data_IF_575087453550
#
_entry.id   IF_575087453550
#
_cell.length_a   1.000
_cell.length_b   1.000
_cell.length_c   1.000
_cell.angle_alpha   90.00
_cell.angle_beta   90.00
_cell.angle_gamma   90.00
#
_symmetry.space_group_name_H-M   'P 1'
#
loop_
_entity.id
_entity.type
_entity.pdbx_description
1 polymer ?
#
# COMPACT_ATOMS: atom_id res chain seq x y z
N UNK A 1 -1.98 -21.56 17.02
CA UNK A 1 -3.53 -21.39 15.81
C UNK A 1 -3.64 -19.78 17.27
N UNK A 2 -3.68 -18.98 16.68
CA UNK A 2 -4.10 -17.97 17.71
C UNK A 2 -5.78 -17.33 17.34
N UNK A 3 -6.28 -17.24 18.40
CA UNK A 3 -7.53 -17.43 18.28
C UNK A 3 -7.95 -15.73 17.39
N UNK A 4 -9.27 -16.56 16.56
CA UNK A 4 -9.42 -15.35 15.36
C UNK A 4 -10.19 -14.28 16.35
N UNK A 5 -10.17 -13.00 16.29
CA UNK A 5 -11.13 -11.98 16.84
C UNK A 5 -12.47 -12.25 15.58
N UNK A 6 -13.45 -12.66 16.50
CA UNK A 6 -14.26 -12.41 15.32
C UNK A 6 -15.00 -11.10 15.42
N UNK A 7 -14.68 -10.33 16.42
CA UNK A 7 -15.20 -8.68 15.86
C UNK A 7 -13.48 -7.77 16.51
N UNK A 8 -13.50 -7.13 15.87
CA UNK A 8 -12.51 -5.37 15.91
C UNK A 8 -12.53 -4.70 15.76
N UNK A 9 -12.76 -2.83 16.60
CA UNK A 9 -13.17 -2.01 16.89
C UNK A 9 -14.02 -1.92 16.62
N UNK A 10 -15.18 -2.91 16.76
CA UNK A 10 -16.74 -2.85 16.52
C UNK A 10 -17.39 -3.40 15.06
N UNK A 11 -16.05 -3.67 14.51
CA UNK A 11 -16.31 -4.25 12.69
C UNK A 11 -16.48 -5.67 13.51
N UNK A 12 -17.81 -6.80 12.60
CA UNK A 12 -17.59 -7.64 12.76
C UNK A 12 -16.40 -8.43 11.25
N UNK A 13 -15.48 -8.97 11.56
CA UNK A 13 -14.94 -10.23 10.45
C UNK A 13 -15.48 -11.06 9.76
N UNK A 14 -15.42 -10.82 8.71
CA UNK A 14 -16.20 -11.91 7.50
C UNK A 14 -15.18 -12.82 7.20
N UNK A 15 -14.33 -12.14 5.85
CA UNK A 15 -13.28 -12.79 4.83
C UNK A 15 -11.95 -12.18 5.18
N UNK A 16 -11.19 -13.43 5.41
CA UNK A 16 -9.77 -13.10 5.36
C UNK A 16 -9.58 -12.75 3.84
N UNK A 17 -8.69 -11.50 3.49
CA UNK A 17 -7.93 -11.14 2.33
C UNK A 17 -6.66 -10.97 1.92
N UNK A 18 -6.31 -11.00 3.31
CA UNK A 18 -4.40 -10.94 3.81
C UNK A 18 -4.16 -11.04 4.82
N UNK A 19 -2.70 -11.94 4.84
CA UNK A 19 -2.57 -12.55 6.36
C UNK A 19 -2.77 -11.41 7.81
N UNK A 20 -2.76 -9.68 7.49
CA UNK A 20 -3.70 -9.00 7.74
C UNK A 20 -4.63 -8.19 7.56
N UNK A 21 -5.34 -8.74 6.37
CA UNK A 21 -6.59 -8.20 6.54
C UNK A 21 -7.67 -8.53 5.85
N UNK A 22 -9.10 -8.89 6.43
CA UNK A 22 -10.13 -8.77 6.36
C UNK A 22 -11.20 -8.03 5.36
N UNK A 23 -11.95 -8.05 4.79
CA UNK A 23 -13.61 -7.68 4.74
C UNK A 23 -14.59 -8.18 6.21
N UNK A 24 -14.42 -6.69 6.46
CA UNK A 24 -15.36 -6.53 8.02
C UNK A 24 -16.85 -5.80 7.85
N UNK A 25 -17.52 -6.06 8.48
CA UNK A 25 -18.85 -5.56 8.61
C UNK A 25 -19.11 -4.68 9.66
N UNK A 26 -19.61 -3.45 9.62
CA UNK A 26 -20.55 -2.57 10.83
C UNK A 26 -21.88 -1.69 10.28
N UNK A 27 -22.79 -2.10 11.15
CA UNK A 27 -24.14 -1.57 10.44
C UNK A 27 -24.77 -1.59 9.42
N UNK A 28 -24.44 -2.46 8.31
CA UNK A 28 -24.71 -3.28 7.55
C UNK A 28 -23.86 -3.28 6.22
N UNK A 29 -22.49 -2.37 6.37
CA UNK A 29 -22.07 -1.68 5.49
C UNK A 29 -20.23 -2.88 5.80
N UNK A 30 -19.38 -2.78 4.20
CA UNK A 30 -18.52 -3.57 4.21
C UNK A 30 -17.63 -2.72 4.35
N UNK A 31 -16.09 -3.30 4.91
CA UNK A 31 -15.22 -1.97 4.81
C UNK A 31 -13.92 -2.87 4.77
N UNK A 32 -12.99 -2.55 4.66
CA UNK A 32 -11.29 -3.31 4.45
C UNK A 32 -10.71 -3.22 5.82
N UNK A 33 -10.56 -3.57 6.87
CA UNK A 33 -10.32 -3.67 8.27
C UNK A 33 -8.56 -4.60 8.15
N UNK A 34 -7.72 -3.80 8.36
CA UNK A 34 -6.51 -4.41 8.32
C UNK A 34 -5.44 -3.93 9.57
N UNK A 35 -5.12 -5.20 10.36
CA UNK A 35 -4.34 -5.23 11.73
C UNK A 35 -2.87 -4.49 11.55
N UNK A 36 -2.78 -3.37 12.18
CA UNK A 36 -1.46 -2.87 12.20
C UNK A 36 -0.80 -3.24 13.51
N UNK A 37 0.63 -3.16 13.65
CA UNK A 37 1.81 -3.40 14.42
C UNK A 37 1.90 -2.45 15.44
N UNK A 38 1.41 -1.37 15.33
CA UNK A 38 1.40 -0.19 16.05
C UNK A 38 0.08 0.83 15.82
N UNK A 39 -0.02 1.48 17.25
CA UNK A 39 -1.41 1.74 17.35
C UNK A 39 -1.87 3.40 16.04
N UNK A 40 -2.47 3.55 15.23
CA UNK A 40 -2.45 4.52 14.09
C UNK A 40 -3.10 6.21 14.66
N UNK A 41 -2.73 7.42 14.48
CA UNK A 41 -3.66 8.02 14.54
C UNK A 41 -4.93 8.69 13.09
N UNK A 42 -5.77 7.77 13.81
CA UNK A 42 -7.05 8.06 13.02
C UNK A 42 -7.86 8.89 12.27
N UNK A 43 -7.64 10.26 13.39
CA UNK A 43 -7.96 11.20 13.05
C UNK A 43 -6.94 11.87 12.02
N UNK A 44 -5.42 11.76 12.03
CA UNK A 44 -4.84 12.09 11.26
C UNK A 44 -5.07 11.47 9.65
N UNK A 45 -5.28 10.32 9.58
CA UNK A 45 -5.72 9.45 7.95
C UNK A 45 -7.17 9.78 7.60
N UNK A 46 -7.54 10.22 8.58
CA UNK A 46 -9.05 10.74 7.81
C UNK A 46 -8.72 12.80 7.41
N UNK A 47 -7.80 13.08 7.44
CA UNK A 47 -7.39 14.09 6.85
C UNK A 47 -7.09 14.25 5.54
N UNK A 48 -6.27 13.14 4.68
CA UNK A 48 -6.09 12.60 3.72
C UNK A 48 -7.19 13.03 2.66
N UNK A 49 -7.00 13.81 2.05
CA UNK A 49 -8.00 14.17 0.74
C UNK A 49 -8.01 12.68 -0.10
N UNK A 50 -9.54 12.78 -0.13
CA UNK A 50 -9.94 11.29 -1.52
C UNK A 50 -9.74 11.71 -2.96
N UNK A 51 -8.27 12.23 -2.71
CA UNK A 51 -7.75 12.07 -4.07
C UNK A 51 -7.27 11.47 -4.38
N UNK A 52 -7.75 10.27 -5.40
CA UNK A 52 -6.97 8.90 -5.33
C UNK A 52 -6.38 7.85 -5.10
N UNK A 53 -6.82 7.84 -3.55
CA UNK A 53 -6.84 7.27 -1.90
C UNK A 53 -8.00 6.92 -2.01
N UNK A 54 -7.44 5.76 -1.24
CA UNK A 54 -9.01 4.90 -0.63
C UNK A 54 -8.99 5.71 0.93
N UNK A 55 -10.22 6.34 1.18
CA UNK A 55 -10.42 6.68 2.39
C UNK A 55 -10.49 6.03 3.75
N UNK A 56 -9.38 6.08 4.68
CA UNK A 56 -9.51 5.45 5.91
C UNK A 56 -10.62 6.13 6.61
N UNK A 57 -11.48 5.13 7.31
CA UNK A 57 -12.77 5.91 8.26
C UNK A 57 -12.74 5.88 9.02
N UNK A 58 -12.11 4.59 9.50
CA UNK A 58 -11.85 4.98 11.29
C UNK A 58 -10.50 3.86 11.56
N UNK A 59 -9.94 4.18 12.57
CA UNK A 59 -8.55 3.64 13.29
C UNK A 59 -8.48 3.62 14.82
N UNK A 60 -7.49 2.36 15.05
CA UNK A 60 -7.75 2.07 16.58
C UNK A 60 -6.31 1.53 16.56
N UNK A 61 -6.20 1.31 18.79
CA UNK A 61 -4.91 0.28 18.72
C UNK A 61 -4.80 -1.04 17.97
N UNK A 62 -4.28 -1.13 17.00
CA UNK A 62 -4.10 -2.13 16.21
C UNK A 62 -4.70 -2.26 14.94
N UNK A 63 -5.64 -1.62 14.82
CA UNK A 63 -6.59 -1.40 13.15
C UNK A 63 -6.28 -0.50 12.67
N UNK A 64 -6.49 -0.44 11.28
CA UNK A 64 -7.16 0.96 10.15
C UNK A 64 -8.00 -0.31 9.76
N UNK A 65 -9.19 1.09 9.28
CA UNK A 65 -10.64 0.80 8.46
C UNK A 65 -10.68 1.60 7.15
N UNK A 66 -10.85 1.08 6.14
CA UNK A 66 -10.29 1.76 5.10
C UNK A 66 -12.01 1.25 4.20
N UNK A 67 -12.63 2.31 3.67
CA UNK A 67 -13.26 2.02 2.47
C UNK A 67 -13.23 0.53 1.43
N UNK A 68 -13.59 -0.15 1.52
CA UNK A 68 -13.69 -1.06 0.57
C UNK A 68 -13.82 -1.02 -0.79
N UNK A 69 -12.75 -0.92 -1.73
CA UNK A 69 -12.73 -0.62 -3.16
C UNK A 69 -12.94 -1.81 -4.00
N UNK A 70 -13.53 -2.23 -5.15
CA UNK A 70 -13.69 -3.02 -6.19
C UNK A 70 -12.57 -2.82 -7.17
N UNK A 71 -11.93 -3.96 -7.18
CA UNK A 71 -11.06 -4.11 -8.60
C UNK A 71 -9.75 -4.97 -8.44
N UNK A 72 -8.93 -5.16 -9.29
CA UNK A 72 -7.26 -6.16 -8.74
C UNK A 72 -6.20 -4.95 -8.29
N UNK A 73 -5.67 -5.24 -7.62
CA UNK A 73 -4.24 -4.30 -7.36
C UNK A 73 -3.27 -4.73 -8.79
N UNK A 74 -2.01 -3.75 -8.90
CA UNK A 74 -1.64 -3.81 -10.26
C UNK A 74 -0.99 -4.68 -10.01
N UNK A 75 -0.49 -5.46 -8.80
CA UNK A 75 0.20 -6.47 -8.86
C UNK A 75 -0.42 -7.86 -9.30
N UNK A 76 -1.77 -7.89 -8.98
CA UNK A 76 -2.56 -8.66 -9.67
C UNK A 76 -2.95 -9.01 -11.00
N UNK A 77 -3.03 -7.62 -11.31
CA UNK A 77 -3.48 -7.30 -13.35
C UNK A 77 -1.77 -7.38 -13.75
N UNK A 78 -0.60 -7.06 -13.29
CA UNK A 78 0.28 -7.21 -14.23
C UNK A 78 0.82 -8.68 -14.01
N UNK A 79 0.64 -9.21 -12.91
CA UNK A 79 0.86 -11.21 -12.88
C UNK A 79 -0.35 -12.07 -13.93
N UNK A 80 -1.22 -11.72 -14.00
CA UNK A 80 -2.24 -12.19 -14.74
C UNK A 80 -2.36 -11.81 -16.27
N UNK A 81 -2.07 -10.73 -16.28
CA UNK A 81 -2.49 -10.24 -17.84
C UNK A 81 -1.19 -9.31 -18.21
N UNK A 82 0.13 -9.43 -17.88
CA UNK A 82 1.56 -8.66 -18.13
C UNK A 82 1.71 -7.71 -17.71
N UNK A 83 2.98 -6.71 -18.21
CA UNK A 83 3.18 -5.60 -17.81
C UNK A 83 2.32 -4.57 -18.93
N UNK A 84 2.25 -3.17 -17.79
CA UNK A 84 1.67 -2.41 -18.49
C UNK A 84 2.49 -1.13 -19.50
N UNK A 85 2.03 -0.53 -19.85
CA UNK A 85 2.66 0.80 -21.51
C UNK A 85 1.79 1.75 -21.90
N UNK A 86 2.56 2.30 -22.30
CA UNK A 86 2.15 3.74 -23.20
C UNK A 86 0.93 4.55 -22.03
N UNK A 87 -0.18 5.01 -22.52
CA UNK A 87 -1.17 5.97 -22.31
C UNK A 87 -1.84 5.17 -20.60
N UNK A 88 -1.69 3.78 -20.62
CA UNK A 88 -2.30 2.86 -19.39
C UNK A 88 -1.43 3.24 -18.02
N UNK A 89 0.57 3.25 -18.13
CA UNK A 89 0.91 3.55 -17.30
C UNK A 89 1.36 5.10 -16.89
N UNK A 90 1.17 5.70 -17.76
CA UNK A 90 1.28 7.00 -17.72
C UNK A 90 0.23 7.59 -16.51
N UNK A 91 -1.23 7.29 -16.77
CA UNK A 91 -2.47 7.37 -15.83
C UNK A 91 -2.09 6.70 -14.67
N UNK A 92 -1.61 5.54 -14.42
CA UNK A 92 -1.26 4.99 -13.32
C UNK A 92 -0.08 5.59 -12.54
N UNK A 93 0.79 6.13 -13.23
CA UNK A 93 2.20 6.64 -12.78
C UNK A 93 1.39 7.87 -11.95
N UNK A 94 0.37 9.32 -13.16
CA UNK A 94 -0.14 10.59 -12.64
C UNK A 94 -0.86 10.26 -11.45
N UNK A 95 -1.77 9.33 -11.19
CA UNK A 95 -2.84 8.94 -10.39
C UNK A 95 -1.98 8.40 -8.78
N UNK A 96 -1.10 7.96 -9.32
CA UNK A 96 -0.47 7.42 -7.98
C UNK A 96 0.60 8.90 -7.45
N UNK A 97 0.59 9.34 -8.10
CA UNK A 97 1.59 10.37 -7.83
C UNK A 97 0.60 11.12 -7.27
N UNK A 98 -0.54 11.73 -7.76
CA UNK A 98 -1.52 12.78 -6.98
C UNK A 98 -1.94 11.89 -5.78
N UNK A 99 -2.16 10.68 -5.46
CA UNK A 99 -2.62 10.52 -4.38
C UNK A 99 -1.00 10.79 -3.43
N UNK A 100 0.25 9.70 -3.47
CA UNK A 100 0.95 10.49 -2.61
C UNK A 100 1.30 11.82 -2.25
N UNK A 101 0.72 12.85 -3.21
CA UNK A 101 1.35 14.24 -2.90
C UNK A 101 0.12 14.55 -1.78
N UNK A 102 -0.87 14.14 -1.96
CA UNK A 102 -2.02 14.78 -0.92
C UNK A 102 -1.60 13.76 0.50
N UNK A 103 -1.47 12.28 0.43
CA UNK A 103 -0.64 12.03 2.07
C UNK A 103 0.29 12.91 2.50
N UNK A 104 1.12 13.16 1.15
CA UNK A 104 2.64 14.50 1.70
C UNK A 104 1.79 15.39 2.49
N UNK A 105 0.89 16.08 1.77
CA UNK A 105 0.44 17.21 2.44
C UNK A 105 -0.39 17.94 3.48
N UNK A 106 -0.86 16.23 3.90
CA UNK A 106 -1.33 15.79 4.76
C UNK A 106 -0.80 15.36 6.27
N UNK A 107 0.91 15.52 6.21
CA UNK A 107 1.84 15.53 6.94
C UNK A 107 2.23 14.01 6.99
N UNK A 108 1.49 13.13 6.24
CA UNK A 108 1.54 12.27 6.09
C UNK A 108 2.63 11.10 5.58
N UNK A 109 3.26 9.61 5.72
CA UNK A 109 3.90 9.36 4.48
C UNK A 109 2.84 7.61 4.56
N UNK A 110 2.81 7.36 3.41
CA UNK A 110 3.04 6.19 3.38
C UNK A 110 3.30 4.82 3.58
N UNK A 111 4.88 5.20 3.51
CA UNK A 111 5.80 4.25 4.37
C UNK A 111 6.00 2.36 3.54
N UNK A 112 5.16 2.26 2.68
CA UNK A 112 4.75 0.44 2.57
C UNK A 112 4.16 0.79 0.93
N UNK A 113 4.37 2.06 0.17
CA UNK A 113 3.79 1.43 -0.96
C UNK A 113 4.37 0.86 -2.00
N UNK A 114 3.61 0.24 -3.11
CA UNK A 114 3.95 -1.06 -3.77
C UNK A 114 2.84 -0.80 -4.38
N UNK A 115 3.42 -2.27 -5.69
CA UNK A 115 2.13 -2.76 -6.56
C UNK A 115 1.03 -3.63 -6.16
N UNK A 116 0.75 -4.02 -4.41
CA UNK A 116 -0.45 -4.16 -3.99
C UNK A 116 -1.30 -2.86 -3.47
N UNK A 117 -0.30 -1.69 -3.04
CA UNK A 117 -1.12 -0.64 -2.67
C UNK A 117 -1.79 0.01 -4.19
N UNK A 118 -1.56 -0.43 -4.85
CA UNK A 118 -2.67 0.66 -6.31
C UNK A 118 -3.72 -0.62 -6.51
N UNK A 119 -4.80 -0.09 -6.41
CA UNK A 119 -6.34 -0.39 -7.08
C UNK A 119 -6.11 0.29 -8.00
N UNK A 120 -6.58 -0.92 -9.04
CA UNK A 120 -7.35 -0.23 -10.69
C UNK A 120 -8.71 -0.56 -10.59
N UNK A 121 -9.40 0.59 -10.38
CA UNK A 121 -11.24 0.81 -10.45
C UNK A 121 -11.69 1.29 -12.11
N UNK A 122 -12.66 1.22 -12.10
CA UNK A 122 -13.62 1.74 -13.28
C UNK A 122 -12.62 3.30 -13.53
N UNK A 123 -12.46 4.21 -12.53
CA UNK A 123 -12.62 5.54 -12.58
C UNK A 123 -11.18 6.06 -12.47
N UNK A 124 -10.18 4.50 -12.53
CA UNK A 124 -8.76 4.82 -12.76
C UNK A 124 -8.42 4.11 -11.13
N UNK A 125 -6.73 4.52 -11.25
CA UNK A 125 -5.84 4.20 -9.86
C UNK A 125 -6.32 4.68 -8.64
N UNK A 126 -5.94 4.01 -7.83
CA UNK A 126 -6.33 4.79 -6.45
C UNK A 126 -5.59 3.86 -5.58
N UNK A 127 -4.99 4.68 -4.38
CA UNK A 127 -3.56 4.04 -3.79
C UNK A 127 -4.31 3.89 -1.95
N UNK A 128 -4.28 2.41 -1.82
CA UNK A 128 -4.67 2.14 -0.67
C UNK A 128 -3.40 1.67 0.91
N UNK A 129 -3.85 1.59 1.83
CA UNK A 129 -2.75 1.47 2.53
C UNK A 129 -1.84 2.48 3.14
N UNK A 130 -2.19 3.39 3.56
CA UNK A 130 -1.18 4.43 3.64
C UNK A 130 -1.40 4.99 5.29
N UNK A 131 -0.48 5.35 5.66
CA UNK A 131 -0.50 4.84 7.47
C UNK A 131 -0.40 3.38 7.74
N UNK A 132 -0.51 2.50 7.52
CA UNK A 132 -0.29 1.49 8.05
C UNK A 132 1.21 0.40 8.54
N UNK A 133 2.08 1.45 8.39
CA UNK A 133 3.32 1.71 8.42
C UNK A 133 3.85 0.77 9.51
N UNK A 134 4.00 -0.44 9.28
CA UNK A 134 5.34 -1.62 9.14
C UNK A 134 4.99 -2.65 8.43
N UNK A 135 6.63 -2.99 7.85
CA UNK A 135 6.76 -4.93 7.09
C UNK A 135 6.77 -4.42 5.59
N UNK A 136 7.24 -3.32 4.70
CA UNK A 136 7.01 -3.22 3.41
C UNK A 136 7.91 -4.10 2.16
N UNK A 137 7.15 -4.12 1.55
CA UNK A 137 7.44 -5.28 0.55
C UNK A 137 9.30 -5.12 0.12
N UNK A 138 10.15 -5.94 0.76
CA UNK A 138 11.73 -5.67 0.59
C UNK A 138 12.17 -4.67 -0.73
N UNK A 139 11.56 -5.53 -1.94
CA UNK A 139 12.28 -4.97 -3.29
C UNK A 139 11.37 -3.55 -3.65
N UNK A 140 10.98 -2.80 -2.73
CA UNK A 140 10.03 -1.37 -2.62
C UNK A 140 10.89 -0.70 -1.43
N UNK A 141 11.13 -0.90 -0.73
CA UNK A 141 11.86 -0.23 0.49
C UNK A 141 12.74 0.36 -0.13
N UNK A 142 12.87 2.05 0.34
CA UNK A 142 14.01 2.85 0.26
C UNK A 142 15.44 2.26 1.22
N UNK A 143 16.16 3.03 0.69
CA UNK A 143 17.29 2.63 1.33
C UNK A 143 17.90 3.42 2.64
N UNK A 144 16.83 4.78 2.71
CA UNK A 144 17.08 4.92 4.46
C UNK A 144 15.81 3.88 5.37
N UNK A 145 15.11 3.29 4.56
CA UNK A 145 14.39 2.71 5.78
C UNK A 145 14.77 0.99 5.48
N UNK A 146 15.69 0.71 5.16
CA UNK A 146 16.49 -0.66 5.16
C UNK A 146 17.85 -0.16 6.09
N UNK A 147 18.08 0.77 6.03
CA UNK A 147 19.50 1.09 6.98
C UNK A 147 19.13 1.43 8.08
N UNK A 148 18.30 2.09 8.45
CA UNK A 148 17.62 3.34 9.54
C UNK A 148 16.16 3.12 10.04
N UNK A 149 15.22 2.42 9.01
CA UNK A 149 14.12 2.19 9.50
C UNK A 149 13.36 3.66 9.38
N UNK A 150 13.79 4.53 8.19
CA UNK A 150 13.46 5.92 8.90
C UNK A 150 11.98 5.53 7.41
N UNK A 151 10.80 6.39 7.52
CA UNK A 151 9.40 6.34 6.79
C UNK A 151 9.58 7.72 6.15
N UNK A 152 9.62 8.31 5.49
CA UNK A 152 10.21 9.66 4.32
C UNK A 152 9.20 9.75 3.18
N UNK A 153 8.71 11.03 2.94
CA UNK A 153 8.22 11.44 1.76
C UNK A 153 9.47 11.10 0.14
N UNK A 154 10.53 10.74 0.57
CA UNK A 154 11.77 10.59 -0.74
C UNK A 154 11.37 8.78 -0.70
N UNK A 155 11.34 8.31 0.26
CA UNK A 155 11.39 6.73 0.33
C UNK A 155 9.56 6.44 -0.36
N UNK A 156 8.75 7.12 -0.06
CA UNK A 156 7.80 6.97 -0.69
C UNK A 156 7.81 7.35 -2.90
N UNK A 157 9.07 7.99 -3.06
CA UNK A 157 8.94 8.50 -3.91
C UNK A 157 9.87 7.00 -4.81
N UNK A 158 10.93 6.83 -3.97
CA UNK A 158 11.54 5.76 -4.42
C UNK A 158 10.60 4.32 -4.38
N UNK A 159 9.55 3.94 -3.82
CA UNK A 159 8.89 3.09 -3.89
C UNK A 159 8.08 3.19 -4.89
N UNK A 160 7.62 4.21 -5.38
CA UNK A 160 6.11 4.97 -6.48
C UNK A 160 7.46 4.43 -7.42
N UNK A 161 9.02 4.91 -7.69
CA UNK A 161 9.89 4.42 -9.01
C UNK A 161 9.63 3.04 -9.14
N UNK A 162 10.13 2.09 -8.21
CA UNK A 162 10.28 1.07 -7.98
C UNK A 162 9.01 0.17 -9.33
N UNK A 163 7.63 0.74 -8.12
CA UNK A 163 6.53 0.56 -8.82
C UNK A 163 6.21 0.53 -9.85
N UNK A 164 6.63 2.10 -10.56
CA UNK A 164 6.60 2.22 -12.16
C UNK A 164 7.50 1.16 -12.76
N UNK A 165 8.69 0.92 -12.58
CA UNK A 165 9.60 -0.18 -13.03
C UNK A 165 9.05 -1.94 -13.02
N UNK A 166 8.41 -2.25 -12.31
CA UNK A 166 7.35 -3.51 -11.86
C UNK A 166 6.09 -3.30 -12.88
N UNK A 167 5.61 -2.43 -13.48
CA UNK A 167 4.51 -1.98 -13.66
C UNK A 167 5.29 -2.09 -15.19
N UNK A 168 5.95 -1.43 -15.55
CA UNK A 168 6.31 -1.43 -17.19
C UNK A 168 7.04 -2.60 -17.55
N UNK A 169 7.44 -3.81 -16.30
CA UNK A 169 8.40 -4.99 -16.83
C UNK A 169 7.97 -6.06 -16.41
N UNK A 170 6.90 -6.08 -15.66
CA UNK A 170 6.68 -7.45 -14.46
C UNK A 170 7.90 -7.71 -13.81
N UNK A 171 8.73 -6.73 -13.61
CA UNK A 171 9.71 -7.40 -12.59
C UNK A 171 9.81 -5.80 -11.46
N UNK A 172 10.30 -6.68 -10.61
CA UNK A 172 10.86 -5.59 -9.53
C UNK A 172 12.79 -5.00 -10.09
N UNK A 173 12.74 -3.72 -9.67
CA UNK A 173 14.52 -2.99 -10.08
C UNK A 173 15.00 -3.59 -9.32
N UNK A 174 15.39 -4.38 -8.21
CA UNK A 174 16.10 -4.80 -7.23
C UNK A 174 15.83 -6.18 -6.80
N UNK A 175 15.16 -6.99 -8.33
CA UNK A 175 15.00 -8.28 -8.47
C UNK A 175 14.15 -9.21 -7.26
N UNK A 176 13.97 -10.40 -7.21
CA UNK A 176 13.32 -11.04 -6.79
C UNK A 176 14.41 -12.49 -5.32
N UNK A 177 14.25 -13.09 -4.37
CA UNK A 177 14.74 -13.84 -4.01
C UNK A 177 14.58 -13.49 -1.97
N UNK A 178 15.63 -13.70 -1.49
CA UNK A 178 15.81 -13.52 -0.10
C UNK A 178 16.41 -12.16 0.15
N UNK A 179 14.85 -11.45 1.15
CA UNK A 179 14.93 -10.39 1.89
C UNK A 179 16.48 -9.39 1.80
N UNK A 180 17.42 -10.18 2.24
CA UNK A 180 19.02 -9.81 2.72
C UNK A 180 19.37 -9.53 1.34
N UNK A 181 19.57 -10.10 0.14
CA UNK A 181 20.22 -10.11 -1.15
C UNK A 181 19.14 -9.18 -1.48
N UNK A 182 18.29 -9.00 -1.89
CA UNK A 182 17.33 -7.44 -2.49
C UNK A 182 17.90 -6.29 -1.30
N UNK A 183 17.78 -6.18 0.22
CA UNK A 183 18.40 -5.35 1.38
C UNK A 183 19.79 -4.64 0.52
N UNK A 184 20.78 -5.76 0.23
CA UNK A 184 22.09 -5.34 -0.03
C UNK A 184 21.90 -4.79 -1.47
N UNK A 185 21.53 -5.14 -2.65
CA UNK A 185 21.09 -4.42 -4.05
C UNK A 185 20.27 -3.08 -3.45
N UNK A 186 19.51 -2.74 -3.00
CA UNK A 186 19.03 -1.20 -2.58
C UNK A 186 20.02 -0.38 -1.60
N UNK A 187 21.03 -1.30 -1.19
CA UNK A 187 21.67 -0.53 -0.29
C UNK A 187 23.29 0.02 -1.42
N UNK A 188 23.67 -0.86 -2.11
CA UNK A 188 24.55 -0.68 -2.76
C UNK A 188 24.14 0.24 -4.61
N UNK A 189 22.76 0.08 -4.48
CA UNK A 189 22.02 1.35 -5.41
C UNK A 189 22.30 1.17 -7.12
N UNK A 190 22.70 -0.37 -6.95
CA UNK A 190 22.70 -1.01 -8.63
C UNK A 190 21.59 -1.91 -8.42
N UNK A 191 20.56 -1.12 -9.67
CA UNK A 191 19.65 -2.13 -10.44
C UNK A 191 19.75 -3.20 -10.85
N UNK A 192 19.13 -4.57 -10.98
CA UNK A 192 19.47 -5.77 -11.52
C UNK A 192 19.08 -5.58 -13.56
#
# INVERSE_FOLDING_TARGET
MADQPGMLGGYQLETQVADNAWIGVRAGHRFLVRLVGAPVDGPALGRVPPMCTVRVVDGGPGYVVSELVEGPSLQSLVSGAGPRGGEELDRIAVRTLTALSAIHQAGLVHGSFGPASVLLTAEGAVVDGYGVARGGVPAYAAPEQVAADQFTAAGDLFAWAATMVYAATGRPPFGEGEAAGIFNRVLQGEPD
#
